data_IF_574147815102
#
_entry.id   IF_574147815102
#
_cell.length_a   1.000
_cell.length_b   1.000
_cell.length_c   1.000
_cell.angle_alpha   90.00
_cell.angle_beta   90.00
_cell.angle_gamma   90.00
#
_symmetry.space_group_name_H-M   'P 1'
#
loop_
_entity.id
_entity.type
_entity.pdbx_description
1 polymer ?
#
# COMPACT_ATOMS: atom_id res chain seq x y z
N UNK A 1 21.35 -11.18 -7.46
CA UNK A 1 20.52 -12.41 -6.93
C UNK A 1 19.08 -12.53 -7.32
N UNK A 2 18.41 -13.45 -7.61
CA UNK A 2 16.97 -13.67 -7.70
C UNK A 2 16.79 -14.73 -6.78
N UNK A 3 15.97 -14.16 -5.24
CA UNK A 3 15.33 -14.90 -4.43
C UNK A 3 14.55 -15.71 -5.31
N UNK A 4 14.63 -17.00 -5.08
CA UNK A 4 12.85 -17.94 -5.00
C UNK A 4 12.02 -17.85 -4.30
N UNK A 5 10.97 -17.34 -4.87
CA UNK A 5 9.65 -17.44 -4.13
C UNK A 5 9.55 -18.21 -3.28
N UNK A 6 9.27 -18.74 -2.20
CA UNK A 6 8.52 -19.81 -1.45
C UNK A 6 7.18 -19.55 -1.53
N UNK A 7 6.72 -20.67 -1.96
CA UNK A 7 5.03 -20.99 -2.61
C UNK A 7 4.56 -20.37 -0.83
N UNK A 8 3.92 -19.22 -1.11
CA UNK A 8 3.18 -18.45 0.39
C UNK A 8 2.82 -19.48 0.82
N UNK A 9 2.31 -19.19 2.46
CA UNK A 9 1.09 -20.01 3.02
C UNK A 9 -0.25 -19.48 3.37
N UNK A 10 -0.59 -19.06 1.94
CA UNK A 10 -2.25 -18.10 1.68
C UNK A 10 -2.00 -16.56 1.97
N UNK A 11 -0.94 -16.72 3.20
CA UNK A 11 -0.65 -15.05 3.95
C UNK A 11 -0.35 -13.81 3.19
N UNK A 12 -1.15 -12.52 3.14
CA UNK A 12 -0.60 -11.78 2.31
C UNK A 12 0.41 -10.76 2.94
N UNK A 13 1.08 -10.34 2.43
CA UNK A 13 2.86 -9.52 2.90
C UNK A 13 2.47 -8.27 2.15
N UNK A 14 3.18 -7.49 3.01
CA UNK A 14 3.03 -6.23 2.79
C UNK A 14 3.72 -5.62 1.02
N UNK A 15 2.98 -5.12 0.54
CA UNK A 15 4.16 -4.43 -0.58
C UNK A 15 3.97 -2.83 -0.82
N UNK A 16 5.23 -2.47 -1.42
CA UNK A 16 5.50 -1.11 -1.34
C UNK A 16 4.47 -0.63 -2.31
N UNK A 17 4.12 0.78 -1.57
CA UNK A 17 2.90 1.26 -2.17
C UNK A 17 3.28 2.14 -3.61
N UNK A 18 2.67 2.49 -4.33
CA UNK A 18 3.10 3.08 -5.76
C UNK A 18 3.13 4.25 -5.45
N UNK A 19 4.00 4.81 -6.13
CA UNK A 19 4.24 6.55 -5.45
C UNK A 19 3.89 7.72 -6.70
N UNK A 20 3.18 8.76 -6.82
CA UNK A 20 2.52 9.44 -7.81
C UNK A 20 3.81 10.22 -8.58
N UNK A 21 3.93 10.17 -9.46
CA UNK A 21 4.96 10.89 -10.84
C UNK A 21 4.25 12.57 -10.52
N UNK A 22 5.34 12.74 -10.13
CA UNK A 22 5.06 14.60 -10.18
C UNK A 22 4.71 15.35 -11.24
N UNK A 23 3.80 16.04 -11.73
CA UNK A 23 3.68 16.70 -12.61
C UNK A 23 3.49 17.76 -12.25
N UNK A 24 3.31 19.20 -13.93
CA UNK A 24 2.46 20.15 -13.89
C UNK A 24 1.38 20.42 -13.47
N UNK A 25 0.57 19.51 -14.29
CA UNK A 25 -0.93 19.75 -14.32
C UNK A 25 -1.61 18.10 -13.98
N UNK A 26 -2.65 18.07 -13.49
CA UNK A 26 -3.06 16.77 -13.42
C UNK A 26 -3.43 16.05 -14.72
N UNK A 27 -2.99 14.97 -15.13
CA UNK A 27 -3.25 14.40 -16.76
C UNK A 27 -4.92 14.08 -16.86
N UNK A 28 -5.72 14.52 -17.74
CA UNK A 28 -6.85 14.81 -18.87
C UNK A 28 -7.72 13.31 -19.69
N UNK A 29 -8.51 13.23 -19.85
CA UNK A 29 -8.94 12.73 -21.05
C UNK A 29 -9.69 11.13 -20.18
N UNK A 30 -10.65 10.21 -20.76
CA UNK A 30 -11.87 9.73 -20.40
C UNK A 30 -10.99 8.13 -19.62
N UNK A 31 -9.38 8.11 -19.78
CA UNK A 31 -8.85 7.47 -19.14
C UNK A 31 -8.35 7.64 -17.96
N UNK A 32 -8.65 8.99 -17.28
CA UNK A 32 -8.48 9.30 -15.50
C UNK A 32 -9.23 9.69 -14.78
N UNK A 33 -9.21 8.91 -13.33
CA UNK A 33 -9.59 8.99 -12.78
C UNK A 33 -9.40 10.31 -11.32
N UNK A 34 -9.98 11.35 -11.20
CA UNK A 34 -9.30 11.80 -9.73
C UNK A 34 -10.16 11.48 -8.65
N UNK A 35 -9.05 11.78 -7.98
CA UNK A 35 -9.39 11.50 -6.32
C UNK A 35 -8.95 13.16 -5.48
N UNK A 36 -9.68 13.64 -4.37
CA UNK A 36 -9.20 14.20 -3.20
C UNK A 36 -7.69 13.54 -2.55
N UNK A 37 -6.58 14.68 -3.13
CA UNK A 37 -5.72 14.32 -2.53
C UNK A 37 -6.09 14.77 -0.86
N UNK A 38 -5.50 13.27 0.30
CA UNK A 38 -5.55 13.74 1.18
C UNK A 38 -4.07 13.92 2.20
N UNK A 39 -3.73 14.92 3.08
CA UNK A 39 -2.96 15.44 3.78
C UNK A 39 -2.60 14.14 5.39
N UNK A 40 -1.89 13.33 5.15
CA UNK A 40 -1.86 12.73 6.15
C UNK A 40 -0.48 11.78 5.83
N UNK A 41 -0.81 10.45 6.70
CA UNK A 41 0.16 9.36 6.59
C UNK A 41 -0.31 8.37 5.98
N UNK A 42 0.08 7.67 4.89
CA UNK A 42 -0.36 6.51 4.21
C UNK A 42 -0.17 5.30 4.76
N UNK A 43 -1.49 4.40 5.04
CA UNK A 43 -1.10 3.05 5.11
C UNK A 43 -1.68 1.91 4.74
N UNK A 44 -0.96 0.88 4.50
CA UNK A 44 -1.40 -0.56 3.93
C UNK A 44 -2.15 -1.23 5.19
N UNK A 45 -3.36 -1.46 5.00
CA UNK A 45 -4.43 -2.65 5.76
C UNK A 45 -4.14 -3.69 5.38
N UNK A 46 -3.61 -5.14 5.80
CA UNK A 46 -3.60 -6.39 5.48
C UNK A 46 -4.38 -6.99 6.41
N UNK A 47 -5.52 -7.64 5.81
CA UNK A 47 -6.80 -8.41 6.41
C UNK A 47 -6.38 -10.17 5.75
N UNK A 48 -6.22 -10.66 6.91
CA UNK A 48 -6.07 -12.17 6.36
C UNK A 48 -7.27 -12.79 7.00
N UNK A 49 -8.18 -12.19 8.19
CA UNK A 49 -8.89 -12.90 8.99
C UNK A 49 -9.53 -11.76 10.37
N UNK A 50 -9.86 -12.22 10.91
CA UNK A 50 -10.28 -11.77 12.45
C UNK A 50 -9.34 -11.34 13.47
N UNK A 51 -8.23 -12.36 13.52
CA UNK A 51 -7.09 -12.15 14.42
C UNK A 51 -6.52 -12.17 13.68
N UNK A 52 -5.90 -11.50 12.49
CA UNK A 52 -4.92 -11.37 11.48
C UNK A 52 -4.98 -10.07 11.07
N UNK A 53 -4.70 -8.94 11.68
CA UNK A 53 -5.05 -7.18 10.86
C UNK A 53 -3.60 -6.97 11.05
N UNK A 54 -3.52 -6.45 10.19
CA UNK A 54 -2.03 -5.77 10.36
C UNK A 54 -1.57 -4.02 9.58
N UNK A 55 -1.28 -3.13 10.00
CA UNK A 55 -1.64 -1.77 9.72
C UNK A 55 0.17 -1.76 9.52
N UNK A 56 0.67 -1.28 8.27
CA UNK A 56 1.93 -0.77 7.64
C UNK A 56 2.00 0.75 7.10
N UNK A 57 2.70 1.25 7.66
CA UNK A 57 3.19 2.15 7.40
C UNK A 57 3.73 2.57 5.72
N UNK A 58 4.06 3.24 4.92
CA UNK A 58 4.32 3.86 3.70
C UNK A 58 5.78 2.74 3.74
N UNK A 59 6.56 3.10 4.23
CA UNK A 59 8.18 2.60 4.68
C UNK A 59 8.36 1.06 4.95
N UNK A 60 6.87 -0.09 4.96
CA UNK A 60 6.52 -1.07 5.55
C UNK A 60 6.68 -1.27 6.76
N UNK A 61 6.88 -0.32 7.75
CA UNK A 61 7.01 -0.16 9.58
C UNK A 61 5.65 -0.35 9.78
N UNK A 62 5.85 -2.08 10.99
CA UNK A 62 4.28 -2.41 11.18
C UNK A 62 3.97 -1.07 12.21
N UNK A 63 2.77 -0.49 12.16
CA UNK A 63 2.10 0.50 13.09
C UNK A 63 0.91 -0.39 13.59
N UNK A 64 0.78 -1.62 13.55
CA UNK A 64 -0.36 -2.23 14.11
C UNK A 64 -0.98 -2.20 15.67
N UNK A 65 -0.17 -1.33 16.19
CA UNK A 65 0.08 -0.71 17.70
C UNK A 65 0.10 0.66 17.92
N UNK A 66 -0.11 1.34 17.02
CA UNK A 66 -0.20 2.52 17.08
C UNK A 66 -1.86 3.17 16.94
N UNK A 67 -2.79 2.10 16.27
CA UNK A 67 -4.04 1.97 15.97
C UNK A 67 -4.74 1.23 16.61
#
# INVERSE_FOLDING_TARGET
MRRRAVAGTGRLEFILPMEPKLVAKPPEGDNWIHEIKLDGYRAQIIINGPEDIRVYAETGKDWTRQY
#
